data_IF_776714003195
#
_entry.id   IF_776714003195
#
_cell.length_a   1.000
_cell.length_b   1.000
_cell.length_c   1.000
_cell.angle_alpha   90.00
_cell.angle_beta   90.00
_cell.angle_gamma   90.00
#
_symmetry.space_group_name_H-M   'P 1'
#
loop_
_entity.id
_entity.type
_entity.pdbx_description
1 polymer ?
#
# COMPACT_ATOMS: atom_id res chain seq x y z
N UNK A 1 15.80 6.98 -3.75
CA UNK A 1 15.52 5.10 -3.32
C UNK A 1 14.10 5.18 -3.67
N UNK A 2 13.67 3.90 -3.58
CA UNK A 2 12.52 3.58 -3.47
C UNK A 2 11.77 2.29 -2.20
N UNK A 3 10.97 3.13 -1.82
CA UNK A 3 10.44 2.00 -0.47
C UNK A 3 9.15 2.00 -0.50
N UNK A 4 8.83 -0.12 -0.23
CA UNK A 4 7.28 0.04 -0.10
C UNK A 4 6.82 -0.30 1.42
N UNK A 5 6.00 1.06 1.54
CA UNK A 5 5.73 0.68 3.11
C UNK A 5 4.48 -0.32 3.75
N UNK A 6 4.68 -1.20 4.78
CA UNK A 6 3.91 -1.88 5.95
C UNK A 6 2.96 -1.04 6.39
N UNK A 7 2.09 -1.98 6.68
CA UNK A 7 0.58 -0.99 7.29
C UNK A 7 0.59 -0.65 8.23
N UNK A 8 1.68 -1.14 9.36
CA UNK A 8 1.61 -0.31 10.89
C UNK A 8 2.98 0.86 10.26
N UNK A 9 4.02 0.80 9.41
CA UNK A 9 4.65 2.07 9.39
C UNK A 9 4.13 3.14 8.88
N UNK A 10 2.72 2.92 7.95
CA UNK A 10 1.97 3.80 7.46
C UNK A 10 0.92 4.68 8.34
N UNK A 11 0.75 3.35 9.69
CA UNK A 11 -0.03 4.20 10.49
C UNK A 11 0.54 5.00 11.55
N UNK A 12 1.67 4.66 11.58
CA UNK A 12 2.93 5.38 12.77
C UNK A 12 2.82 6.25 12.11
N UNK A 13 3.99 6.35 11.33
CA UNK A 13 4.26 8.04 9.91
C UNK A 13 3.05 8.89 10.73
N UNK A 14 1.68 8.63 10.29
CA UNK A 14 0.42 9.56 10.32
C UNK A 14 -0.09 9.73 11.72
N UNK A 15 0.16 8.97 13.11
CA UNK A 15 0.01 8.44 14.09
C UNK A 15 0.58 9.14 15.63
N UNK A 16 1.61 8.30 15.32
CA UNK A 16 2.36 8.11 16.39
C UNK A 16 3.98 7.55 15.77
N UNK A 17 4.55 8.75 15.17
CA UNK A 17 5.95 8.54 14.64
C UNK A 17 7.07 8.01 15.06
N UNK A 18 7.02 8.41 16.61
CA UNK A 18 7.87 7.98 18.13
C UNK A 18 8.14 6.21 17.52
N UNK A 19 6.89 5.36 17.50
CA UNK A 19 7.39 4.33 17.06
C UNK A 19 8.33 3.41 15.93
N UNK A 20 8.64 4.80 15.21
CA UNK A 20 9.56 4.34 14.19
C UNK A 20 11.15 4.46 14.18
N UNK A 21 12.09 3.90 13.77
CA UNK A 21 13.57 3.63 14.40
C UNK A 21 14.02 5.23 13.43
N UNK A 22 14.59 5.97 14.56
CA UNK A 22 15.40 7.37 13.62
C UNK A 22 15.64 6.83 12.17
N UNK A 23 16.70 5.71 11.90
CA UNK A 23 16.28 5.77 10.45
C UNK A 23 15.55 5.44 9.69
N UNK A 24 14.54 4.97 9.87
CA UNK A 24 13.21 5.19 9.33
C UNK A 24 12.69 6.40 8.95
N UNK A 25 12.11 7.50 10.19
CA UNK A 25 12.05 8.43 10.38
C UNK A 25 13.08 9.68 9.14
N UNK A 26 14.31 9.18 9.01
CA UNK A 26 15.31 9.99 8.28
C UNK A 26 14.31 10.08 6.76
N UNK A 27 14.50 8.35 6.54
CA UNK A 27 13.98 7.65 5.20
C UNK A 27 12.72 8.60 4.48
N UNK A 28 12.07 8.46 5.66
CA UNK A 28 10.21 8.59 5.01
C UNK A 28 10.04 10.17 5.09
N UNK A 29 11.28 10.81 5.17
CA UNK A 29 11.17 12.67 5.34
C UNK A 29 12.05 13.05 4.20
N UNK A 30 12.90 12.39 3.49
CA UNK A 30 13.58 12.34 2.47
C UNK A 30 13.51 12.95 1.25
N UNK A 31 13.33 13.51 0.46
CA UNK A 31 12.86 14.35 -0.88
C UNK A 31 13.50 13.55 -2.06
N UNK A 32 14.64 12.84 -1.97
CA UNK A 32 15.16 11.73 -2.92
C UNK A 32 14.38 10.54 -2.69
N UNK A 33 14.02 10.29 -1.68
CA UNK A 33 13.08 9.00 -1.44
C UNK A 33 11.67 8.89 -2.33
N UNK A 34 11.55 8.11 -2.58
CA UNK A 34 10.20 7.65 -3.63
C UNK A 34 9.80 6.67 -2.77
N UNK A 35 8.13 6.96 -2.12
CA UNK A 35 7.61 6.04 -1.11
C UNK A 35 6.36 5.48 -2.09
N UNK A 36 5.90 3.76 -1.86
CA UNK A 36 5.03 3.48 -2.34
C UNK A 36 3.89 3.10 -1.18
N UNK A 37 3.03 2.51 -1.62
CA UNK A 37 1.93 1.88 -0.72
C UNK A 37 0.92 0.63 -1.73
N UNK A 38 1.42 -0.50 -0.81
CA UNK A 38 0.45 -1.26 -1.91
C UNK A 38 -1.41 -0.97 -1.14
N UNK A 39 -1.96 -1.19 -2.54
CA UNK A 39 -3.41 -1.15 -1.90
C UNK A 39 -3.99 -2.25 -0.68
N UNK A 40 -3.26 -3.30 -0.62
CA UNK A 40 -3.22 -4.13 0.35
C UNK A 40 -3.11 -3.43 1.72
N UNK A 41 -2.74 -2.63 2.04
CA UNK A 41 -2.60 -2.34 3.32
C UNK A 41 -3.92 -1.19 3.70
N UNK A 42 -4.80 -0.81 2.56
CA UNK A 42 -6.24 -0.47 2.78
C UNK A 42 -7.25 -1.75 3.16
N UNK A 43 -6.71 -2.92 2.62
CA UNK A 43 -7.80 -3.98 2.57
C UNK A 43 -7.32 -4.54 4.07
N UNK A 44 -5.93 -4.77 4.80
CA UNK A 44 -5.76 -5.15 6.10
C UNK A 44 -6.20 -4.15 6.95
N UNK A 45 -6.78 -3.06 6.93
CA UNK A 45 -7.07 -1.77 7.48
C UNK A 45 -8.59 -2.15 7.90
N UNK A 46 -9.41 -2.20 6.98
CA UNK A 46 -10.56 -2.73 6.64
C UNK A 46 -10.53 -3.91 7.68
N UNK A 47 -9.77 -4.91 7.56
CA UNK A 47 -9.72 -6.57 8.70
C UNK A 47 -10.00 -5.94 9.92
N UNK A 48 -8.84 -4.72 10.53
CA UNK A 48 -8.57 -4.57 11.62
C UNK A 48 -9.59 -3.72 12.51
N UNK A 49 -10.20 -2.58 11.38
CA UNK A 49 -11.50 -1.78 11.78
C UNK A 49 -12.50 -2.68 12.14
N UNK A 50 -13.06 -3.89 11.04
CA UNK A 50 -14.38 -4.59 10.99
C UNK A 50 -13.80 -5.62 12.41
N UNK A 51 -12.91 -5.83 12.93
CA UNK A 51 -12.48 -6.85 14.21
C UNK A 51 -12.24 -6.13 15.58
N UNK A 52 -12.66 -4.52 15.85
CA UNK A 52 -12.86 -3.46 16.52
C UNK A 52 -11.47 -3.56 17.18
N UNK A 53 -10.44 -4.00 16.74
CA UNK A 53 -8.72 -4.04 16.90
C UNK A 53 -8.26 -2.10 16.65
N UNK A 54 -9.03 -1.76 15.06
CA UNK A 54 -8.14 -0.31 14.99
C UNK A 54 -9.65 0.51 15.14
N UNK A 55 -9.45 2.07 15.39
CA UNK A 55 -10.12 3.09 15.36
C UNK A 55 -9.49 4.28 14.43
N UNK A 56 -9.99 4.45 13.08
CA UNK A 56 -9.77 5.17 12.48
C UNK A 56 -10.57 7.29 12.72
N UNK A 57 -9.96 7.63 12.42
CA UNK A 57 -10.58 9.14 12.85
C UNK A 57 -11.80 9.71 11.69
N UNK A 58 -11.77 8.72 10.47
CA UNK A 58 -12.46 9.27 9.18
C UNK A 58 -12.55 7.58 8.41
N UNK A 59 -13.45 7.92 7.35
CA UNK A 59 -13.58 6.68 6.85
C UNK A 59 -12.77 5.71 6.05
N UNK A 60 -12.39 4.71 6.37
CA UNK A 60 -11.38 3.93 5.58
C UNK A 60 -10.61 4.56 4.25
N UNK A 61 -11.55 4.36 3.25
CA UNK A 61 -11.26 4.92 1.94
C UNK A 61 -10.59 6.60 1.98
N UNK A 62 -11.69 7.64 3.12
CA UNK A 62 -10.50 8.72 3.43
C UNK A 62 -9.23 9.22 4.03
N UNK A 63 -9.34 7.85 5.10
CA UNK A 63 -7.96 7.90 5.93
C UNK A 63 -6.90 7.25 5.32
N UNK A 64 -7.01 6.09 4.10
CA UNK A 64 -5.71 6.04 2.92
C UNK A 64 -5.74 7.38 1.87
N UNK A 65 -6.57 7.32 1.39
CA UNK A 65 -6.26 8.43 0.25
C UNK A 65 -6.22 9.61 0.32
N UNK A 66 -5.94 10.39 1.79
CA UNK A 66 -5.97 11.61 2.50
C UNK A 66 -4.35 11.68 2.47
N UNK A 67 -3.78 10.71 2.99
CA UNK A 67 -2.43 9.73 3.81
C UNK A 67 -1.63 10.01 2.94
N UNK A 68 -2.12 9.10 1.67
CA UNK A 68 -1.23 8.86 0.65
C UNK A 68 -0.76 9.60 -0.04
N UNK A 69 -1.54 10.83 -0.11
CA UNK A 69 -1.61 12.13 -1.28
C UNK A 69 -0.74 13.53 -0.37
N UNK A 70 -1.05 12.84 1.11
CA UNK A 70 0.02 13.95 2.12
C UNK A 70 1.58 13.60 1.99
N UNK A 71 1.25 12.17 1.93
CA UNK A 71 2.83 11.75 2.02
C UNK A 71 3.61 11.20 0.55
N UNK A 72 2.71 11.93 -0.25
CA UNK A 72 3.23 11.89 -1.82
C UNK A 72 4.06 10.63 -2.43
N UNK A 73 2.76 9.39 -1.52
CA UNK A 73 2.99 8.06 -1.88
C UNK A 73 2.24 7.80 -2.98
N UNK A 74 2.84 7.40 -3.79
CA UNK A 74 1.68 6.07 -4.76
C UNK A 74 1.27 4.69 -4.65
N UNK A 75 0.09 4.62 -4.74
CA UNK A 75 -0.83 3.67 -4.90
C UNK A 75 -0.81 2.16 -5.67
N UNK A 76 -0.58 1.32 -5.37
CA UNK A 76 -0.13 0.16 -5.91
C UNK A 76 -1.46 -0.90 -5.81
N UNK A 77 -2.55 -0.41 -6.79
CA UNK A 77 -3.24 -1.75 -6.95
C UNK A 77 -2.89 -2.99 -7.21
N UNK A 78 -2.27 -3.10 -8.82
CA UNK A 78 -2.18 -4.11 -9.62
C UNK A 78 -0.97 -4.92 -8.68
N UNK A 79 -0.37 -5.13 -7.97
CA UNK A 79 0.36 -5.88 -7.61
C UNK A 79 -0.93 -6.55 -6.22
N UNK A 80 -1.47 -6.26 -5.83
CA UNK A 80 -2.54 -7.61 -5.51
C UNK A 80 -3.37 -8.39 -6.24
N UNK A 81 -3.91 -7.95 -7.39
CA UNK A 81 -4.37 -8.31 -8.14
C UNK A 81 -3.49 -9.41 -8.72
N UNK A 82 -2.10 -9.13 -9.14
CA UNK A 82 -0.69 -9.78 -9.53
C UNK A 82 -0.63 -11.25 -8.35
N UNK A 83 -0.29 -10.29 -7.32
CA UNK A 83 0.35 -11.26 -6.13
C UNK A 83 -1.10 -12.60 -5.52
N UNK A 84 -2.16 -12.18 -5.57
CA UNK A 84 -3.52 -13.44 -6.01
C UNK A 84 -3.38 -14.35 -6.90
N UNK A 85 -3.60 -13.89 -8.13
CA UNK A 85 -3.28 -14.54 -8.88
C UNK A 85 -2.03 -15.53 -9.40
N UNK A 86 -0.83 -15.08 -8.56
CA UNK A 86 0.46 -16.15 -8.40
C UNK A 86 0.12 -17.11 -7.49
N UNK A 87 -0.62 -16.65 -6.45
CA UNK A 87 -0.93 -17.31 -5.47
C UNK A 87 -2.09 -18.72 -5.61
N UNK A 88 -2.88 -18.41 -6.05
CA UNK A 88 -3.94 -19.37 -6.84
C UNK A 88 -3.85 -19.95 -8.64
N UNK A 89 -2.71 -19.64 -8.56
CA UNK A 89 -2.40 -20.03 -10.48
C UNK A 89 -3.40 -19.67 -11.53
N UNK A 90 -3.97 -18.34 -11.48
CA UNK A 90 -5.37 -17.76 -12.05
C UNK A 90 -4.58 -17.10 -13.24
N UNK A 91 -4.87 -17.00 -14.45
CA UNK A 91 -4.64 -15.96 -14.97
C UNK A 91 -5.99 -14.71 -15.17
N UNK A 92 -4.39 -13.27 -15.42
CA UNK A 92 -4.95 -12.32 -14.71
C UNK A 92 -5.80 -11.93 -16.55
N UNK A 93 -6.87 -11.39 -16.31
CA UNK A 93 -7.36 -10.99 -17.74
C UNK A 93 -7.36 -9.19 -17.16
N UNK A 94 -6.38 -8.19 -18.10
CA UNK A 94 -6.27 -7.09 -17.98
C UNK A 94 -5.87 -5.86 -19.25
N UNK A 95 -6.42 -4.47 -19.03
CA UNK A 95 -6.45 -4.22 -20.48
C UNK A 95 -5.00 -2.95 -19.79
N UNK A 96 -4.23 -2.91 -18.65
CA UNK A 96 -3.03 -2.30 -17.64
C UNK A 96 -2.18 -3.11 -18.40
N UNK A 97 -0.91 -2.19 -19.66
CA UNK A 97 0.34 -3.02 -20.10
C UNK A 97 1.16 -2.67 -18.92
N UNK A 98 0.82 -2.44 -17.73
CA UNK A 98 1.67 -2.50 -16.85
C UNK A 98 1.89 -3.66 -16.14
N UNK A 99 0.76 -4.26 -15.63
CA UNK A 99 0.58 -5.99 -15.28
C UNK A 99 1.64 -6.91 -15.77
N UNK A 100 1.67 -6.45 -17.10
CA UNK A 100 2.60 -7.89 -17.64
C UNK A 100 4.24 -7.42 -17.51
N UNK A 101 4.01 -6.51 -16.77
CA UNK A 101 5.83 -6.63 -16.16
C UNK A 101 6.03 -7.32 -14.95
N UNK A 102 4.91 -8.10 -14.37
CA UNK A 102 5.14 -9.49 -13.55
C UNK A 102 5.30 -10.88 -13.75
N UNK A 103 6.03 -11.30 -12.83
CA UNK A 103 5.84 -12.91 -13.32
C UNK A 103 4.59 -13.48 -12.88
N UNK A 104 3.17 -13.26 -13.83
CA UNK A 104 1.88 -13.86 -14.05
C UNK A 104 1.19 -13.68 -15.08
N UNK A 105 0.89 -15.20 -15.38
CA UNK A 105 0.21 -15.31 -16.77
C UNK A 105 -1.31 -14.13 -16.84
N UNK A 106 -0.96 -13.39 -18.05
CA UNK A 106 -2.19 -12.54 -18.59
C UNK A 106 -2.67 -12.91 -19.54
N UNK A 107 -4.38 -12.30 -19.78
CA UNK A 107 -4.84 -12.23 -21.26
C UNK A 107 -4.99 -10.77 -21.37
N UNK A 108 -4.76 -10.11 -22.39
CA UNK A 108 -5.23 -8.76 -22.73
C UNK A 108 -6.93 -9.13 -23.01
N UNK A 109 -7.11 -8.09 -22.35
CA UNK A 109 -8.72 -7.75 -22.73
C UNK A 109 -8.84 -6.82 -24.33
#
# INVERSE_FOLDING_TARGET
MKLLLDTHVFVWMHGEPGQLSARAQKLLVDADTELHLSVVVAWELGIKIARERLTLPEPLEEYVTSRAQRSRMSLLPDRMLVAQARAESLILVTADPWIARYEVEIVRA
#
